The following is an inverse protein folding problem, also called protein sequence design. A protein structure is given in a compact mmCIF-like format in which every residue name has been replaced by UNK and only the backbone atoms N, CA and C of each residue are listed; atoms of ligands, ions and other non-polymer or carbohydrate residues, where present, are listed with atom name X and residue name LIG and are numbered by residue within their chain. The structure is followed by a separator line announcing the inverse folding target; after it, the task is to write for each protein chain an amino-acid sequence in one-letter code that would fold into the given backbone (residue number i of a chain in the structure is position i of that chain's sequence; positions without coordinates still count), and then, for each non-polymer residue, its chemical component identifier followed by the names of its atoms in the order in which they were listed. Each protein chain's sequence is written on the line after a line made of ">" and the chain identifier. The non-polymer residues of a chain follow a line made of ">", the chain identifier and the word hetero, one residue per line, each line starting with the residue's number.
data_IF_108558795350
#
_entry.id   IF_108558795350
#
_cell.length_a   1.000
_cell.length_b   1.000
_cell.length_c   1.000
_cell.angle_alpha   90.00
_cell.angle_beta   90.00
_cell.angle_gamma   90.00
#
_symmetry.space_group_name_H-M   'P 1'
#
loop_
_entity.id
_entity.type
_entity.pdbx_description
1 polymer ?
#
# COMPACT_ATOMS: atom_id res chain seq x y z
N UNK A 1 0.50 25.21 -18.30
CA UNK A 1 0.32 24.34 -18.33
C UNK A 1 -0.01 22.99 -17.74
N UNK A 2 -0.01 22.91 -17.82
CA UNK A 2 -0.78 22.02 -17.64
C UNK A 2 -0.16 21.22 -18.35
N UNK A 3 0.30 20.97 -18.04
CA UNK A 3 0.49 19.77 -18.20
C UNK A 3 0.90 18.84 -17.41
N UNK A 4 0.53 19.20 -16.55
CA UNK A 4 0.81 18.52 -15.13
C UNK A 4 -0.33 17.33 -15.21
N UNK A 5 -1.67 17.63 -15.93
CA UNK A 5 -2.42 16.53 -16.49
C UNK A 5 -2.08 15.10 -16.49
N UNK A 6 -1.18 15.20 -17.09
CA UNK A 6 -0.33 14.04 -17.62
C UNK A 6 -0.32 12.66 -16.31
N UNK A 7 0.53 13.70 -15.28
CA UNK A 7 0.93 13.24 -14.70
C UNK A 7 -0.08 12.98 -13.66
N UNK A 8 -0.87 12.96 -13.01
CA UNK A 8 -2.07 12.82 -12.83
C UNK A 8 -2.45 11.60 -12.88
N UNK A 9 -2.55 11.58 -14.34
CA UNK A 9 -3.64 9.75 -15.07
C UNK A 9 -2.78 8.88 -14.48
N UNK A 10 -2.15 8.75 -14.16
CA UNK A 10 -1.30 7.30 -13.74
C UNK A 10 -1.00 7.35 -11.73
N UNK A 11 -1.44 8.48 -11.29
CA UNK A 11 -0.68 8.40 -9.79
C UNK A 11 -2.06 8.87 -9.22
N UNK A 12 -2.21 8.12 -8.18
CA UNK A 12 -3.00 8.66 -7.03
C UNK A 12 -2.52 7.93 -5.62
N UNK A 13 -2.10 9.36 -5.09
CA UNK A 13 -1.18 8.88 -3.79
C UNK A 13 -1.50 9.24 -2.73
N UNK A 14 -1.42 8.84 -1.56
CA UNK A 14 -1.39 9.11 -0.08
C UNK A 14 -0.69 8.33 0.80
N UNK A 15 -0.81 8.96 2.03
CA UNK A 15 0.08 8.46 3.31
C UNK A 15 -0.59 7.91 4.13
N UNK A 16 -0.39 6.91 5.04
CA UNK A 16 -1.13 6.09 5.96
C UNK A 16 0.15 6.07 6.99
N UNK A 17 -0.13 5.74 8.26
CA UNK A 17 0.28 5.69 9.46
C UNK A 17 -0.37 4.72 10.47
N UNK A 18 0.36 3.91 10.97
CA UNK A 18 -0.18 2.91 12.05
C UNK A 18 0.81 2.03 12.21
N UNK A 19 0.92 0.69 12.86
CA UNK A 19 1.54 0.15 13.60
C UNK A 19 1.59 -1.43 12.97
N UNK A 20 2.50 -1.58 12.52
CA UNK A 20 3.11 -3.04 11.73
C UNK A 20 3.07 -3.81 12.63
N UNK A 21 1.86 -4.55 12.25
CA UNK A 21 1.34 -6.02 12.68
C UNK A 21 1.76 -7.54 12.14
N UNK A 22 2.12 -8.46 12.64
CA UNK A 22 2.36 -10.01 12.09
C UNK A 22 1.21 -10.70 12.47
N UNK A 23 1.02 -11.03 10.82
CA UNK A 23 0.13 -12.20 10.39
C UNK A 23 0.89 -13.89 10.52
N UNK A 24 0.32 -14.44 11.50
CA UNK A 24 0.97 -16.07 11.81
C UNK A 24 0.20 -16.72 10.65
N UNK A 25 -0.48 -16.86 9.76
CA UNK A 25 -0.83 -17.79 9.51
C UNK A 25 0.17 -18.25 8.17
N UNK A 26 -0.57 -19.49 7.66
CA UNK A 26 -0.07 -20.34 6.61
C UNK A 26 1.24 -19.29 5.56
N UNK A 27 1.53 -18.40 5.24
CA UNK A 27 2.04 -17.60 5.01
C UNK A 27 2.34 -16.40 5.86
N UNK A 28 3.39 -16.40 6.59
CA UNK A 28 3.54 -15.38 7.76
C UNK A 28 3.88 -14.04 7.24
N UNK A 29 3.28 -12.97 7.71
CA UNK A 29 4.05 -11.64 6.76
C UNK A 29 3.73 -10.37 7.74
N UNK A 30 4.35 -9.60 7.57
CA UNK A 30 3.83 -7.93 8.04
C UNK A 30 3.24 -7.28 7.17
N UNK A 31 2.61 -6.70 8.08
CA UNK A 31 1.28 -5.51 6.85
C UNK A 31 0.85 -4.36 8.34
N UNK A 32 0.76 -3.02 7.42
CA UNK A 32 0.21 -2.15 7.49
C UNK A 32 -0.98 -1.63 6.89
N UNK A 33 -2.22 -1.96 8.10
CA UNK A 33 -3.38 -1.75 7.84
C UNK A 33 -3.96 -0.02 6.97
N UNK A 34 -4.56 -0.44 5.84
CA UNK A 34 -5.16 0.90 5.58
C UNK A 34 -6.29 1.84 6.18
N UNK A 35 -6.16 2.60 6.27
CA UNK A 35 -7.62 2.89 7.73
C UNK A 35 -8.64 2.85 6.85
N UNK A 36 -9.75 2.80 7.10
CA UNK A 36 -11.31 2.73 6.98
C UNK A 36 -11.84 3.31 5.95
N UNK A 37 -11.41 4.49 5.94
CA UNK A 37 -12.11 5.74 4.82
C UNK A 37 -10.89 5.62 3.89
N UNK A 38 -9.65 5.34 3.83
CA UNK A 38 -8.94 5.18 2.43
C UNK A 38 -9.32 4.03 1.84
N UNK A 39 -9.39 2.54 2.50
CA UNK A 39 -9.77 1.38 2.13
C UNK A 39 -11.41 1.33 1.08
N UNK A 40 -12.05 2.42 1.56
CA UNK A 40 -13.51 2.07 1.02
C UNK A 40 -13.33 2.87 0.00
N UNK A 41 -11.95 3.99 -0.30
CA UNK A 41 -11.87 4.75 -1.76
C UNK A 41 -11.39 3.78 -2.81
N UNK A 42 -10.45 2.87 -2.46
CA UNK A 42 -9.41 2.26 -3.14
C UNK A 42 -10.61 1.30 -3.30
N UNK A 43 -11.62 0.51 -2.84
CA UNK A 43 -12.23 -0.28 -3.21
C UNK A 43 -13.53 0.15 -4.25
N UNK A 44 -13.54 1.34 -4.57
CA UNK A 44 -14.49 1.93 -5.23
C UNK A 44 -14.19 2.19 -6.73
N UNK A 45 -12.54 2.27 -6.71
CA UNK A 45 -11.76 2.26 -7.60
C UNK A 45 -10.80 1.05 -7.93
N UNK A 46 -11.10 0.00 -7.53
CA UNK A 46 -10.73 -0.84 -7.70
C UNK A 46 -10.54 -1.88 -8.94
N UNK A 47 -11.44 -1.62 -9.79
CA UNK A 47 -11.64 -1.92 -11.10
C UNK A 47 -10.66 -1.13 -12.11
N UNK A 48 -10.53 -0.19 -11.73
CA UNK A 48 -9.55 0.53 -12.84
C UNK A 48 -7.70 0.75 -12.76
N UNK A 49 -7.91 -0.26 -11.32
CA UNK A 49 -6.52 -0.32 -10.93
C UNK A 49 -6.29 -2.57 -10.88
N UNK A 50 -6.82 -2.77 -11.32
CA UNK A 50 -6.25 -4.38 -10.80
C UNK A 50 -6.88 -5.06 -12.34
N UNK A 51 -6.54 -6.41 -12.37
CA UNK A 51 -6.73 -7.10 -13.01
C UNK A 51 -7.94 -8.45 -13.05
N UNK A 52 -8.45 -8.03 -11.74
CA UNK A 52 -10.09 -9.08 -11.54
C UNK A 52 -9.50 -9.64 -10.26
N UNK A 53 -8.15 -9.90 -9.80
CA UNK A 53 -7.78 -10.35 -8.31
C UNK A 53 -8.21 -9.39 -7.10
N UNK A 54 -8.57 -8.24 -7.03
CA UNK A 54 -9.21 -7.35 -5.69
C UNK A 54 -7.76 -7.11 -5.80
N UNK A 55 -6.58 -7.25 -6.10
CA UNK A 55 -4.97 -6.50 -5.83
C UNK A 55 -4.75 -5.56 -6.22
N UNK A 56 -4.14 -4.54 -5.84
CA UNK A 56 -4.24 -3.37 -6.11
C UNK A 56 -2.45 -2.86 -5.82
N UNK A 57 -1.66 -2.93 -7.44
CA UNK A 57 -0.29 -2.44 -7.56
C UNK A 57 -0.20 -0.91 -7.36
N UNK A 58 1.20 -1.20 -6.42
CA UNK A 58 1.69 0.05 -5.65
C UNK A 58 2.93 0.45 -5.56
N UNK A 59 3.15 1.56 -5.71
CA UNK A 59 4.87 1.78 -4.96
C UNK A 59 4.63 2.30 -3.40
N UNK A 60 5.36 2.12 -2.45
CA UNK A 60 5.51 2.67 -1.87
C UNK A 60 6.72 2.49 -1.36
N UNK A 61 6.58 3.98 0.22
CA UNK A 61 8.13 4.54 -0.02
C UNK A 61 7.72 4.21 2.00
N UNK A 62 8.53 3.86 2.74
CA UNK A 62 9.01 4.24 4.66
C UNK A 62 10.04 4.31 4.62
N UNK A 63 9.83 5.78 5.21
CA UNK A 63 11.64 6.48 5.35
C UNK A 63 12.14 6.61 4.32
N UNK A 64 13.66 5.88 4.10
CA UNK A 64 13.79 6.44 3.05
C UNK A 64 14.33 4.86 1.79
N UNK A 65 12.95 4.18 1.81
CA UNK A 65 13.06 2.77 1.41
C UNK A 65 12.18 2.79 0.55
N UNK A 66 12.14 2.56 -0.80
CA UNK A 66 10.93 2.41 -1.65
C UNK A 66 11.02 1.21 -2.17
N UNK A 67 9.29 0.06 -2.29
CA UNK A 67 9.61 -1.18 -2.90
C UNK A 67 8.02 -1.03 -3.63
N UNK A 68 8.27 -2.05 -4.38
CA UNK A 68 6.51 -2.44 -4.84
C UNK A 68 5.86 -3.15 -4.61
N UNK A 69 4.97 -3.27 -4.16
CA UNK A 69 3.93 -4.12 -4.01
C UNK A 69 2.95 -4.53 -4.08
N UNK A 70 1.65 -5.09 -3.33
CA UNK A 70 0.29 -5.16 -3.86
C UNK A 70 -0.54 -5.00 -2.65
N UNK A 71 -1.68 -3.62 -2.49
CA UNK A 71 -2.50 -4.09 -1.45
C UNK A 71 -3.78 -5.31 -1.82
N UNK A 72 -3.60 -6.07 -0.75
CA UNK A 72 -4.90 -6.50 -0.86
C UNK A 72 -5.68 -6.65 0.30
N UNK A 73 -6.93 -7.22 0.33
CA UNK A 73 -8.70 -7.16 1.01
C UNK A 73 -8.15 -7.47 2.02
N UNK A 74 -8.40 -7.26 3.12
CA UNK A 74 -8.19 -8.77 4.38
C UNK A 74 -9.43 -7.86 5.43
N UNK A 75 -10.22 -8.87 5.23
CA UNK A 75 -11.36 -8.34 6.91
C UNK A 75 -12.00 -7.15 6.41
N UNK A 76 -12.48 -6.46 5.58
CA UNK A 76 -12.61 -5.50 5.20
C UNK A 76 -11.96 -4.73 4.90
N UNK A 77 -10.85 -4.74 4.66
CA UNK A 77 -9.70 -3.42 4.91
C UNK A 77 -8.66 -3.78 3.61
N UNK A 78 -8.05 -2.75 2.98
CA UNK A 78 -6.51 -3.18 2.26
C UNK A 78 -5.25 -3.05 3.53
N UNK A 79 -4.47 -4.30 3.14
CA UNK A 79 -3.25 -3.93 3.96
C UNK A 79 -2.06 -3.74 2.74
N UNK A 80 -0.99 -3.18 3.71
CA UNK A 80 -0.17 -3.40 2.79
C UNK A 80 1.22 -4.19 2.95
N UNK A 81 1.63 -5.14 2.54
CA UNK A 81 2.73 -5.95 2.88
C UNK A 81 3.66 -5.50 3.23
N UNK A 82 4.53 -5.48 3.88
CA UNK A 82 5.89 -4.98 3.87
C UNK A 82 7.48 -5.91 4.00
N UNK A 83 7.76 -5.74 3.27
CA UNK A 83 9.48 -6.66 2.68
C UNK A 83 9.79 -6.89 3.70
N UNK A 84 10.85 -8.19 3.56
CA UNK A 84 11.78 -8.04 4.89
C UNK A 84 12.87 -7.25 4.48
N UNK A 85 13.59 -6.89 3.47
CA UNK A 85 13.98 -6.01 2.65
C UNK A 85 14.23 -4.49 3.84
N UNK A 86 12.77 -4.26 3.07
CA UNK A 86 12.10 -2.94 4.13
C UNK A 86 12.41 -3.05 5.41
N UNK A 87 11.89 -3.80 5.98
CA UNK A 87 12.50 -4.14 7.36
C UNK A 87 13.53 -3.92 7.80
N UNK A 88 13.99 -4.58 7.28
CA UNK A 88 16.09 -4.55 7.58
C UNK A 88 16.50 -3.33 7.29
N UNK A 89 16.24 -2.80 6.24
CA UNK A 89 16.44 -0.78 5.74
C UNK A 89 16.49 -0.02 6.74
N UNK A 90 14.85 -0.64 7.10
CA UNK A 90 14.51 1.19 7.90
C UNK A 90 14.35 0.65 9.67
N UNK A 91 14.89 -0.88 9.51
CA UNK A 91 14.90 -1.61 10.94
C UNK A 91 13.78 -1.18 12.32
N UNK A 92 12.56 -1.93 10.92
CA UNK A 92 11.07 -1.93 11.75
C UNK A 92 11.02 -3.60 11.62
N UNK A 93 9.58 -2.95 12.60
CA UNK A 93 9.28 -4.44 12.89
C UNK A 93 7.76 -4.54 13.60
N UNK A 94 7.27 -5.35 13.54
CA UNK A 94 6.28 -5.55 14.75
C UNK A 94 6.29 -4.85 15.67
N UNK A 95 4.47 -3.86 16.15
CA UNK A 95 4.71 -3.03 16.91
C UNK A 95 5.30 -1.36 16.69
N UNK A 96 6.53 -1.32 15.51
CA UNK A 96 6.90 0.02 15.10
C UNK A 96 5.00 0.80 14.38
N UNK A 97 5.43 1.69 14.36
CA UNK A 97 4.53 2.96 14.22
C UNK A 97 5.40 3.86 13.53
N UNK A 98 4.77 3.60 11.94
CA UNK A 98 5.57 3.68 10.71
C UNK A 98 4.46 4.58 9.68
N UNK A 99 4.85 5.41 8.79
CA UNK A 99 4.15 6.10 7.97
C UNK A 99 4.81 5.64 6.67
N UNK A 100 3.64 5.52 5.40
CA UNK A 100 4.10 4.84 4.48
C UNK A 100 3.48 5.61 3.72
N UNK A 101 4.08 5.86 2.71
CA UNK A 101 3.63 7.21 1.33
C UNK A 101 3.21 6.01 0.51
N UNK A 102 2.00 5.78 -0.33
CA UNK A 102 1.43 4.42 -1.27
C UNK A 102 1.45 5.26 -2.55
N UNK A 103 1.81 5.00 -3.57
CA UNK A 103 1.32 5.70 -5.18
C UNK A 103 0.79 4.46 -5.63
N UNK A 104 -0.37 4.56 -5.88
CA UNK A 104 -1.31 3.30 -6.51
C UNK A 104 -1.20 4.12 -8.23
N UNK A 105 -0.89 2.17 -8.79
CA UNK A 105 -0.55 2.45 -10.46
C UNK A 105 -2.08 1.93 -11.24
N UNK A 106 -2.53 3.43 -11.51
CA UNK A 106 -3.30 3.05 -12.43
C UNK A 106 -3.11 2.98 -13.86
N UNK A 107 -3.97 1.43 -14.33
CA UNK A 107 -4.19 1.67 -15.43
C UNK A 107 -4.39 2.53 -16.70
N UNK A 108 -3.73 2.38 -17.80
CA UNK A 108 -3.99 3.73 -18.80
C UNK A 108 -4.87 2.52 -20.13
#
# INVERSE_FOLDING_TARGET
>A
MNKQCTKQESALSFEIDGTIWYWKGPAPYHFLTVPKALSQELKAIVHLVTYGWGMIPVQAQIGNTSFTTSLFHKDGLYVLPIKDRVRKAERIGEGDHVTARIEVKVRS
#
